data_IF_907669214286
#
_entry.id   IF_907669214286
#
_cell.length_a   1.000
_cell.length_b   1.000
_cell.length_c   1.000
_cell.angle_alpha   90.00
_cell.angle_beta   90.00
_cell.angle_gamma   90.00
#
_symmetry.space_group_name_H-M   'P 1'
#
loop_
_entity.id
_entity.type
_entity.pdbx_description
1 polymer ?
#
# COMPACT_ATOMS: atom_id res chain seq x y z
N UNK A 1 -45.03 15.79 -42.43
CA UNK A 1 -44.95 15.13 -40.90
C UNK A 1 -43.72 14.45 -40.68
N UNK A 2 -42.66 15.20 -39.99
CA UNK A 2 -41.34 14.76 -39.64
C UNK A 2 -41.46 14.15 -38.68
N UNK A 3 -40.76 12.84 -38.48
CA UNK A 3 -40.79 11.85 -37.80
C UNK A 3 -39.63 12.50 -37.43
N UNK A 4 -39.86 12.86 -35.54
CA UNK A 4 -38.65 13.12 -34.40
C UNK A 4 -37.70 11.90 -34.58
N UNK A 5 -36.47 12.14 -35.20
CA UNK A 5 -35.29 11.36 -34.76
C UNK A 5 -35.50 11.73 -32.84
N UNK A 6 -35.31 10.39 -32.63
CA UNK A 6 -34.75 10.08 -31.34
C UNK A 6 -33.31 9.87 -31.03
N UNK A 7 -32.68 11.24 -30.30
CA UNK A 7 -31.07 11.17 -30.57
C UNK A 7 -30.76 10.32 -29.45
N UNK A 8 -30.33 9.05 -29.84
CA UNK A 8 -29.62 8.26 -28.43
C UNK A 8 -28.72 8.78 -28.20
N UNK A 9 -28.16 9.52 -26.96
CA UNK A 9 -27.52 9.81 -25.99
C UNK A 9 -26.32 8.21 -26.36
N UNK A 10 -25.36 8.18 -27.29
CA UNK A 10 -24.10 7.68 -27.26
C UNK A 10 -23.34 7.64 -26.10
N UNK A 11 -23.50 7.38 -24.82
CA UNK A 11 -21.98 7.15 -24.13
C UNK A 11 -20.94 6.68 -24.51
N UNK A 12 -20.45 7.54 -25.27
CA UNK A 12 -18.89 7.01 -25.55
C UNK A 12 -18.32 6.27 -24.44
N UNK A 13 -17.64 5.13 -24.75
CA UNK A 13 -16.58 4.29 -24.11
C UNK A 13 -15.48 5.68 -23.54
N UNK A 14 -14.95 6.97 -23.33
CA UNK A 14 -14.10 7.43 -23.13
C UNK A 14 -13.33 6.42 -22.23
N UNK A 15 -13.08 5.78 -23.42
CA UNK A 15 -11.01 4.95 -22.61
C UNK A 15 -10.23 5.57 -21.75
N UNK A 16 -10.25 5.33 -20.59
CA UNK A 16 -9.39 5.95 -19.90
C UNK A 16 -7.71 5.62 -20.71
N UNK A 17 -7.58 7.27 -20.94
CA UNK A 17 -6.56 7.34 -21.68
C UNK A 17 -5.05 6.63 -20.74
N UNK A 18 -4.57 5.89 -20.96
CA UNK A 18 -3.70 5.01 -20.11
C UNK A 18 -2.26 5.64 -20.55
N UNK A 19 -1.86 6.72 -20.95
CA UNK A 19 -0.74 7.52 -21.41
C UNK A 19 -0.38 8.10 -20.35
N UNK A 20 -1.53 8.94 -19.35
CA UNK A 20 -1.85 9.94 -18.49
C UNK A 20 -1.17 9.06 -17.02
N UNK A 21 -1.01 7.67 -17.12
CA UNK A 21 -0.51 6.99 -16.13
C UNK A 21 0.62 5.55 -16.01
N UNK A 22 1.39 5.55 -15.80
CA UNK A 22 2.73 5.16 -15.32
C UNK A 22 2.29 3.39 -15.37
N UNK A 23 2.44 2.88 -16.67
CA UNK A 23 2.28 1.89 -16.49
C UNK A 23 3.56 1.00 -15.72
N UNK A 24 4.08 -0.26 -15.60
CA UNK A 24 5.09 -0.74 -14.98
C UNK A 24 6.55 -0.86 -15.13
N UNK A 25 6.88 -0.70 -16.78
CA UNK A 25 7.62 -0.28 -17.38
C UNK A 25 8.30 1.07 -17.53
N UNK A 26 7.48 2.09 -16.92
CA UNK A 26 7.96 2.94 -16.82
C UNK A 26 8.29 3.71 -15.43
N UNK A 27 7.83 3.29 -14.62
CA UNK A 27 8.13 3.34 -13.12
C UNK A 27 9.76 2.47 -12.76
N UNK A 28 10.50 3.80 -12.52
CA UNK A 28 11.80 3.56 -12.41
C UNK A 28 12.83 2.44 -11.58
N UNK A 29 11.51 2.82 -10.16
CA UNK A 29 12.46 1.61 -8.77
C UNK A 29 12.06 0.26 -9.41
N UNK A 30 10.73 -0.27 -9.94
CA UNK A 30 10.05 -1.11 -10.33
C UNK A 30 11.41 -1.64 -11.56
N UNK A 31 11.74 -1.15 -12.53
CA UNK A 31 12.51 -1.41 -13.41
C UNK A 31 13.99 -1.88 -12.68
N UNK A 32 14.58 -1.03 -11.79
CA UNK A 32 15.86 -1.20 -11.26
C UNK A 32 15.60 -2.57 -10.55
N UNK A 33 14.44 -2.78 -9.61
CA UNK A 33 14.47 -3.97 -8.60
C UNK A 33 14.36 -5.23 -9.90
N UNK A 34 13.99 -4.96 -11.17
CA UNK A 34 13.50 -6.35 -12.11
C UNK A 34 15.20 -6.64 -12.51
N UNK A 35 15.75 -5.58 -12.71
CA UNK A 35 16.99 -5.74 -13.60
C UNK A 35 17.73 -6.55 -12.52
N UNK A 36 17.97 -5.85 -11.57
CA UNK A 36 19.36 -6.46 -10.45
C UNK A 36 18.75 -7.69 -9.91
N UNK A 37 17.56 -8.54 -9.79
CA UNK A 37 17.17 -9.01 -9.24
C UNK A 37 17.15 -10.56 -9.93
N UNK A 38 18.11 -10.60 -11.14
CA UNK A 38 18.39 -11.47 -12.35
C UNK A 38 19.54 -12.64 -11.45
N UNK A 39 20.20 -12.16 -10.29
CA UNK A 39 21.39 -12.67 -9.64
C UNK A 39 21.27 -13.18 -8.48
N UNK A 40 21.71 -14.76 -8.16
CA UNK A 40 21.29 -15.25 -7.25
C UNK A 40 21.67 -13.95 -5.79
N UNK A 41 20.68 -14.73 -4.65
CA UNK A 41 20.69 -13.40 -3.67
C UNK A 41 22.08 -13.36 -2.42
N UNK A 42 22.20 -12.03 -2.79
CA UNK A 42 23.97 -11.70 -2.03
C UNK A 42 23.73 -11.29 -0.66
N UNK A 43 22.32 -11.71 0.22
CA UNK A 43 22.19 -11.25 1.68
C UNK A 43 22.19 -12.45 2.17
N UNK A 44 23.24 -11.99 3.53
CA UNK A 44 23.36 -13.08 4.52
C UNK A 44 23.56 -12.34 6.00
N UNK A 45 22.72 -13.24 6.70
CA UNK A 45 22.64 -12.72 7.77
C UNK A 45 23.58 -13.21 9.00
N UNK A 46 24.15 -12.01 9.82
CA UNK A 46 24.83 -12.59 10.94
C UNK A 46 24.54 -13.26 12.23
N UNK A 47 24.54 -14.51 12.18
CA UNK A 47 23.94 -15.15 13.42
C UNK A 47 24.72 -14.97 14.64
N UNK A 48 26.24 -14.72 14.69
CA UNK A 48 27.22 -13.86 16.00
C UNK A 48 26.52 -12.91 16.17
N UNK A 49 26.06 -11.53 15.11
CA UNK A 49 25.45 -10.44 15.41
C UNK A 49 24.04 -10.45 16.84
N UNK A 50 23.41 -12.00 16.51
CA UNK A 50 21.96 -11.73 17.60
C UNK A 50 21.86 -11.44 18.78
N UNK A 51 20.90 -10.43 18.75
CA UNK A 51 20.62 -10.21 20.37
C UNK A 51 18.84 -10.39 20.55
N UNK A 52 18.77 -11.39 21.62
CA UNK A 52 17.58 -11.91 21.90
C UNK A 52 16.97 -10.74 22.95
N UNK A 53 16.76 -9.82 23.32
CA UNK A 53 15.76 -9.22 24.17
C UNK A 53 14.71 -9.39 24.68
N UNK A 54 14.01 -8.65 25.80
CA UNK A 54 12.66 -8.57 26.04
C UNK A 54 11.41 -8.45 25.30
N UNK A 55 11.63 -7.98 23.79
CA UNK A 55 10.58 -7.71 23.10
C UNK A 55 10.69 -7.96 21.54
N UNK A 56 11.79 -8.21 21.33
CA UNK A 56 11.99 -8.63 19.97
C UNK A 56 13.72 -9.19 20.08
N UNK A 57 14.03 -9.92 18.54
CA UNK A 57 15.12 -10.14 18.03
C UNK A 57 16.30 -9.53 16.66
N UNK A 58 17.32 -9.20 17.00
CA UNK A 58 17.60 -8.29 16.22
C UNK A 58 19.28 -9.07 15.73
N UNK A 59 19.28 -8.67 14.50
CA UNK A 59 20.42 -9.47 13.97
C UNK A 59 21.33 -8.94 12.65
N UNK A 60 22.40 -8.27 12.46
CA UNK A 60 22.10 -7.74 10.95
C UNK A 60 22.68 -8.65 10.05
N UNK A 61 21.75 -8.18 8.66
CA UNK A 61 21.66 -8.44 7.60
C UNK A 61 22.96 -8.00 6.63
N UNK A 62 24.23 -8.68 5.80
CA UNK A 62 25.18 -8.05 5.33
C UNK A 62 24.63 -8.06 3.54
N UNK A 63 24.66 -7.56 2.69
CA UNK A 63 24.94 -7.57 1.03
C UNK A 63 26.31 -7.38 0.67
N UNK A 64 26.58 -8.99 0.46
CA UNK A 64 27.98 -9.03 -0.08
C UNK A 64 28.84 -8.03 -0.62
N UNK A 65 28.31 -7.68 -2.04
CA UNK A 65 28.95 -6.93 -3.05
C UNK A 65 28.88 -5.24 -2.18
N UNK A 66 28.03 -4.87 -1.77
CA UNK A 66 27.79 -3.36 -0.66
C UNK A 66 28.51 -3.25 0.33
N UNK A 67 28.72 -4.22 1.61
CA UNK A 67 29.10 -4.73 2.89
C UNK A 67 28.53 -3.70 3.56
N UNK A 68 27.79 -2.97 3.28
CA UNK A 68 27.00 -2.03 4.41
C UNK A 68 25.78 -2.90 5.55
N UNK A 69 25.71 -2.63 6.45
CA UNK A 69 24.75 -3.97 7.39
C UNK A 69 23.14 -3.25 7.27
N UNK A 70 22.44 -4.23 7.28
CA UNK A 70 20.87 -3.87 7.27
C UNK A 70 20.92 -4.30 8.83
N UNK A 71 19.96 -3.82 9.60
CA UNK A 71 19.34 -4.14 11.14
C UNK A 71 17.80 -4.85 10.25
N UNK A 72 18.21 -6.11 10.81
CA UNK A 72 16.77 -6.78 11.13
C UNK A 72 16.33 -6.95 12.54
N UNK A 73 14.92 -6.77 12.83
CA UNK A 73 13.94 -6.99 14.13
C UNK A 73 13.00 -7.91 13.84
N UNK A 74 12.98 -9.15 14.56
CA UNK A 74 11.88 -9.73 14.60
C UNK A 74 11.39 -9.85 15.99
N UNK A 75 9.73 -9.62 16.15
CA UNK A 75 9.05 -9.52 16.89
C UNK A 75 8.26 -10.33 16.94
N UNK A 76 7.60 -10.97 18.32
CA UNK A 76 6.54 -12.52 18.16
C UNK A 76 5.70 -11.00 18.99
N UNK A 77 4.39 -10.94 18.60
CA UNK A 77 3.50 -10.13 19.04
C UNK A 77 2.12 -11.32 19.25
N UNK A 78 1.62 -10.71 20.69
CA UNK A 78 -0.14 -11.25 20.64
C UNK A 78 -0.90 -11.71 19.67
N UNK A 79 -1.49 -12.91 19.98
CA UNK A 79 -2.25 -13.61 19.09
C UNK A 79 -2.31 -14.43 17.55
N UNK A 80 -0.68 -14.60 17.40
CA UNK A 80 0.05 -15.51 16.59
C UNK A 80 -0.07 -14.45 15.57
N UNK A 81 0.95 -13.38 15.88
CA UNK A 81 1.39 -12.49 14.78
C UNK A 81 3.33 -12.21 15.00
N UNK A 82 3.58 -12.04 13.99
CA UNK A 82 4.90 -12.13 13.78
C UNK A 82 5.23 -10.67 13.00
N UNK A 83 6.15 -9.97 13.39
CA UNK A 83 6.62 -8.77 12.70
C UNK A 83 8.39 -8.85 12.49
N UNK A 84 8.59 -8.47 11.28
CA UNK A 84 9.76 -8.42 11.17
C UNK A 84 9.72 -6.95 10.23
N UNK A 85 11.00 -6.46 10.90
CA UNK A 85 11.26 -5.01 10.27
C UNK A 85 12.79 -5.01 9.73
N UNK A 86 13.34 -4.54 8.55
CA UNK A 86 14.47 -4.41 7.87
C UNK A 86 14.93 -2.73 7.87
N UNK A 87 15.91 -2.28 8.73
CA UNK A 87 16.07 -0.98 7.80
C UNK A 87 17.68 -0.93 8.05
N UNK A 88 18.15 0.31 7.19
CA UNK A 88 19.84 0.39 7.29
C UNK A 88 19.95 0.76 9.10
N UNK A 89 20.73 0.28 9.07
CA UNK A 89 21.65 0.00 10.57
C UNK A 89 22.47 1.48 11.64
N UNK A 90 22.90 2.47 9.93
CA UNK A 90 23.16 3.42 10.52
C UNK A 90 22.81 4.36 9.42
N UNK A 91 21.87 4.63 8.61
CA UNK A 91 21.18 5.84 7.73
C UNK A 91 21.29 7.05 7.57
N UNK A 92 21.80 7.60 6.33
CA UNK A 92 22.14 8.90 6.24
C UNK A 92 21.26 9.66 7.16
N UNK A 93 19.51 9.72 6.74
CA UNK A 93 18.93 9.94 7.91
C UNK A 93 17.85 8.75 8.09
N UNK A 94 17.07 9.21 9.14
CA UNK A 94 15.90 8.33 9.30
C UNK A 94 14.97 7.90 7.79
N UNK A 95 14.86 6.76 7.50
CA UNK A 95 13.53 6.20 6.84
C UNK A 95 12.17 6.61 7.89
N UNK A 96 11.21 6.36 6.33
CA UNK A 96 10.16 6.89 7.12
C UNK A 96 9.12 4.99 7.24
N UNK A 97 8.61 5.35 8.50
CA UNK A 97 8.76 4.56 9.29
C UNK A 97 6.77 4.85 9.37
N UNK A 98 5.61 4.40 8.92
CA UNK A 98 4.21 4.39 8.94
C UNK A 98 3.55 5.14 10.16
N UNK A 99 3.56 5.85 10.54
CA UNK A 99 2.58 6.42 11.86
C UNK A 99 1.29 6.05 11.74
N UNK A 100 0.68 6.42 13.04
CA UNK A 100 -0.93 6.33 13.13
C UNK A 100 -1.82 5.63 12.43
N UNK A 101 -1.54 4.33 11.34
CA UNK A 101 -1.88 3.32 10.86
C UNK A 101 -2.10 2.01 12.26
N UNK A 102 -0.97 2.19 13.30
CA UNK A 102 -1.20 1.01 14.40
C UNK A 102 -1.70 2.01 15.53
N UNK A 103 -3.36 1.10 15.75
CA UNK A 103 -3.80 1.56 16.66
C UNK A 103 -4.13 1.74 17.90
N UNK A 104 -2.77 0.87 18.31
CA UNK A 104 -2.56 0.58 19.99
C UNK A 104 -1.12 0.32 20.04
N UNK A 105 -0.88 0.19 21.22
CA UNK A 105 0.57 -0.29 21.42
C UNK A 105 0.67 -1.40 21.94
N UNK A 106 0.81 -2.24 20.54
CA UNK A 106 1.37 -3.96 20.76
C UNK A 106 2.18 -4.39 21.89
N UNK A 107 1.06 -5.50 22.55
CA UNK A 107 2.08 -6.65 23.30
C UNK A 107 3.04 -7.80 22.80
N UNK A 108 4.09 -7.43 23.03
CA UNK A 108 5.02 -8.44 22.23
C UNK A 108 4.98 -9.46 22.98
N UNK A 109 5.25 -10.52 22.51
CA UNK A 109 5.61 -12.05 22.95
C UNK A 109 7.40 -12.37 23.21
N UNK A 110 7.82 -12.57 24.18
CA UNK A 110 9.07 -13.15 24.13
C UNK A 110 9.70 -14.04 23.59
N UNK A 111 10.21 -14.10 22.56
CA UNK A 111 11.15 -14.89 21.73
C UNK A 111 12.26 -15.74 22.52
N UNK A 112 12.25 -16.96 22.54
CA UNK A 112 13.35 -17.48 23.26
C UNK A 112 14.20 -17.91 22.00
N UNK A 113 15.46 -18.66 22.04
CA UNK A 113 16.11 -18.84 21.00
C UNK A 113 15.97 -21.21 21.05
N UNK A 114 15.96 -21.99 20.81
CA UNK A 114 15.72 -23.21 19.94
C UNK A 114 16.76 -23.63 19.55
N UNK A 115 17.39 -25.00 20.19
CA UNK A 115 18.66 -25.64 18.92
C UNK A 115 18.00 -25.92 17.63
N UNK A 116 19.21 -25.31 16.99
CA UNK A 116 19.20 -25.05 15.24
C UNK A 116 20.68 -26.09 14.81
N UNK A 117 20.26 -26.11 13.56
CA UNK A 117 21.29 -26.67 12.84
C UNK A 117 22.47 -25.52 12.73
N UNK A 118 23.60 -25.54 12.60
CA UNK A 118 24.58 -24.52 12.14
C UNK A 118 24.69 -23.94 11.29
N UNK A 119 24.25 -22.62 11.02
CA UNK A 119 24.25 -21.83 10.22
C UNK A 119 22.86 -21.37 10.24
N UNK A 120 21.86 -21.51 10.96
CA UNK A 120 20.41 -21.32 11.12
C UNK A 120 20.37 -21.03 12.74
N UNK A 121 19.25 -20.06 12.91
CA UNK A 121 18.91 -19.47 14.15
C UNK A 121 17.09 -19.85 14.21
N UNK A 122 16.96 -20.27 15.38
CA UNK A 122 15.39 -20.58 15.92
C UNK A 122 14.49 -19.90 16.54
N UNK A 123 13.79 -19.53 16.45
CA UNK A 123 13.11 -18.44 17.17
C UNK A 123 11.62 -18.47 17.47
N UNK A 124 11.46 -19.14 18.71
CA UNK A 124 9.83 -19.52 19.32
C UNK A 124 9.31 -18.74 20.23
N UNK A 125 7.92 -18.20 20.03
CA UNK A 125 7.32 -18.13 21.11
C UNK A 125 7.02 -19.13 21.85
N UNK A 126 6.92 -18.77 23.30
CA UNK A 126 6.59 -19.37 24.13
C UNK A 126 5.14 -20.41 24.74
N UNK A 127 4.41 -19.55 23.29
CA UNK A 127 3.45 -20.01 23.04
C UNK A 127 2.65 -20.28 21.84
N UNK A 128 2.71 -21.61 21.95
CA UNK A 128 1.70 -21.98 20.16
C UNK A 128 3.17 -22.63 19.80
N UNK A 129 2.49 -23.45 18.70
CA UNK A 129 3.83 -24.18 17.51
C UNK A 129 4.16 -23.48 16.21
N UNK A 130 4.48 -22.31 16.34
CA UNK A 130 5.01 -21.34 15.19
C UNK A 130 6.00 -20.77 15.57
N UNK A 131 7.20 -21.53 14.82
CA UNK A 131 9.15 -21.06 15.19
C UNK A 131 9.20 -20.60 13.80
N UNK A 132 9.98 -19.37 14.02
CA UNK A 132 10.55 -18.97 12.67
C UNK A 132 12.39 -19.46 12.98
N UNK A 133 12.62 -19.88 11.36
CA UNK A 133 13.21 -20.28 11.31
C UNK A 133 14.25 -19.54 10.42
N UNK A 134 15.65 -18.98 10.74
CA UNK A 134 16.42 -18.12 10.05
C UNK A 134 17.66 -18.66 9.60
N UNK A 135 17.21 -19.19 8.24
CA UNK A 135 18.63 -19.54 7.57
C UNK A 135 19.96 -18.10 7.59
N UNK A 136 21.32 -18.67 7.47
CA UNK A 136 21.88 -17.43 7.41
C UNK A 136 22.30 -17.26 5.91
N UNK A 137 22.51 -18.47 5.14
CA UNK A 137 23.42 -18.08 3.93
C UNK A 137 22.79 -19.08 3.08
N UNK A 138 21.94 -18.11 2.26
CA UNK A 138 21.83 -17.16 1.62
C UNK A 138 20.21 -16.87 3.00
N UNK A 139 20.28 -15.33 3.14
CA UNK A 139 19.21 -15.01 4.45
C UNK A 139 18.03 -15.12 4.06
N UNK A 140 16.94 -16.16 4.67
CA UNK A 140 16.17 -16.75 4.45
C UNK A 140 14.90 -16.66 5.80
N UNK A 141 13.31 -16.68 5.94
CA UNK A 141 12.87 -16.90 7.20
C UNK A 141 11.82 -18.20 6.88
N UNK A 142 11.88 -18.97 7.55
CA UNK A 142 10.60 -20.02 7.86
C UNK A 142 9.82 -19.78 8.55
N UNK A 143 8.37 -19.22 8.71
CA UNK A 143 7.95 -20.08 9.80
C UNK A 143 7.00 -21.48 9.46
N UNK A 144 7.46 -22.26 10.65
CA UNK A 144 7.04 -23.71 10.65
C UNK A 144 6.17 -23.66 11.84
N UNK A 145 5.21 -24.52 11.14
CA UNK A 145 3.89 -24.76 12.26
C UNK A 145 3.68 -26.12 11.83
N UNK A 146 3.70 -26.82 13.35
CA UNK A 146 3.59 -28.62 13.59
C UNK A 146 4.73 -29.03 12.20
N UNK A 147 5.32 -28.44 12.27
CA UNK A 147 6.74 -28.96 11.39
C UNK A 147 6.81 -29.18 10.12
N UNK A 148 5.74 -28.53 9.22
CA UNK A 148 5.53 -27.68 8.33
C UNK A 148 5.89 -26.11 7.70
N UNK A 149 6.62 -26.02 6.87
CA UNK A 149 6.44 -24.59 6.37
C UNK A 149 5.74 -24.26 5.72
N UNK A 150 5.13 -23.12 6.57
CA UNK A 150 3.51 -22.30 6.39
C UNK A 150 4.19 -21.36 4.85
N UNK A 151 5.18 -20.32 5.31
CA UNK A 151 5.36 -19.19 4.67
C UNK A 151 7.14 -19.50 4.99
N UNK A 152 7.54 -19.09 3.20
CA UNK A 152 9.48 -18.71 3.42
C UNK A 152 9.05 -16.99 3.41
N UNK A 153 9.93 -16.67 3.88
CA UNK A 153 10.79 -14.86 3.40
C UNK A 153 12.00 -14.90 2.69
N UNK A 154 12.14 -14.46 1.45
CA UNK A 154 13.30 -14.45 0.89
C UNK A 154 13.34 -15.21 0.35
N UNK A 155 12.92 -16.86 0.01
CA UNK A 155 13.00 -17.91 -0.48
C UNK A 155 13.49 -17.84 -2.45
N UNK A 156 12.93 -16.90 -2.90
CA UNK A 156 13.81 -16.35 -3.81
C UNK A 156 14.91 -15.96 -3.97
N UNK A 157 15.25 -15.05 -2.97
CA UNK A 157 16.65 -14.39 -2.97
C UNK A 157 16.18 -12.95 -3.61
N UNK A 158 14.96 -12.23 -3.34
CA UNK A 158 14.90 -11.13 -3.91
C UNK A 158 13.88 -9.80 -2.27
N UNK A 159 14.63 -10.18 -1.57
CA UNK A 159 15.41 -9.27 -1.05
C UNK A 159 16.11 -8.20 -1.64
N UNK A 160 15.65 -6.73 -2.06
CA UNK A 160 16.29 -5.80 -2.20
C UNK A 160 15.98 -4.57 -1.65
N UNK A 161 16.94 -3.81 -1.57
CA UNK A 161 17.43 -2.55 -0.28
C UNK A 161 18.40 -1.70 -1.09
N UNK A 162 17.73 -0.41 -1.89
CA UNK A 162 18.64 0.66 -2.09
C UNK A 162 18.89 1.85 -1.09
N UNK A 163 20.19 1.49 -0.73
CA UNK A 163 20.63 2.59 0.82
C UNK A 163 20.49 4.09 0.44
N UNK A 164 20.28 4.82 1.16
CA UNK A 164 20.34 6.01 1.08
C UNK A 164 21.89 6.82 0.57
N UNK A 165 22.01 8.06 -0.35
CA UNK A 165 22.98 7.71 -1.01
C UNK A 165 23.24 9.70 -1.02
N UNK A 166 24.47 10.02 -1.12
CA UNK A 166 24.52 11.32 -1.24
C UNK A 166 24.94 11.89 -2.56
N UNK A 167 23.84 13.01 -2.56
CA UNK A 167 23.97 13.09 -4.23
C UNK A 167 25.32 13.69 -5.14
N UNK A 168 25.83 13.26 -6.60
CA UNK A 168 27.01 13.77 -6.94
C UNK A 168 27.51 14.74 -6.87
N UNK A 169 25.99 16.21 -6.85
CA UNK A 169 27.17 17.48 -7.01
C UNK A 169 27.64 17.65 -5.46
N UNK A 170 27.36 16.61 -4.75
CA UNK A 170 27.50 17.00 -3.45
C UNK A 170 29.24 16.53 -3.22
N UNK A 171 29.35 15.05 -3.80
CA UNK A 171 30.37 14.93 -4.01
C UNK A 171 32.04 15.39 -4.30
N UNK A 172 31.82 16.12 -5.30
CA UNK A 172 32.66 17.19 -5.58
C UNK A 172 33.17 18.00 -4.89
N UNK A 173 32.66 18.40 -3.77
CA UNK A 173 32.97 19.54 -2.72
C UNK A 173 33.45 18.79 -1.33
N UNK A 174 33.64 17.13 -1.24
CA UNK A 174 34.10 16.66 -0.34
C UNK A 174 35.18 15.49 -0.29
N UNK A 175 35.45 15.43 -1.67
CA UNK A 175 36.55 14.47 -1.43
C UNK A 175 37.86 14.85 -2.43
N UNK A 176 38.78 15.18 -1.85
CA UNK A 176 40.26 15.29 -2.68
C UNK A 176 40.66 13.64 -2.53
N UNK A 177 41.02 12.74 -3.57
CA UNK A 177 41.33 11.89 -3.93
C UNK A 177 41.11 10.28 -3.01
N UNK A 178 40.95 9.56 -3.84
CA UNK A 178 40.99 7.63 -3.52
C UNK A 178 39.69 7.49 -3.20
N UNK A 179 38.49 7.08 -3.76
CA UNK A 179 37.81 5.67 -3.92
C UNK A 179 37.40 5.54 -5.17
N UNK A 180 37.49 4.83 -6.14
CA UNK A 180 37.28 4.59 -7.33
C UNK A 180 36.43 3.26 -7.40
N UNK A 181 35.64 3.21 -6.92
CA UNK A 181 34.13 1.94 -8.01
C UNK A 181 33.05 2.22 -7.89
N UNK A 182 32.75 1.53 -8.88
CA UNK A 182 31.12 1.92 -9.72
C UNK A 182 30.75 3.20 -10.22
N UNK A 183 31.57 3.20 -11.26
CA UNK A 183 31.67 4.39 -11.92
C UNK A 183 30.32 3.45 -13.05
N UNK A 184 29.32 4.44 -12.82
CA UNK A 184 27.81 4.04 -14.13
C UNK A 184 27.94 5.43 -14.60
N UNK A 185 27.99 5.07 -15.95
CA UNK A 185 28.26 6.71 -16.82
C UNK A 185 26.83 7.08 -16.90
N UNK A 186 26.93 8.69 -17.16
CA UNK A 186 25.96 9.46 -16.40
C UNK A 186 24.83 8.86 -17.34
N UNK A 187 24.81 8.53 -19.18
CA UNK A 187 23.56 7.54 -19.46
C UNK A 187 23.09 6.53 -18.69
N UNK A 188 23.68 5.76 -18.16
CA UNK A 188 23.18 4.57 -17.30
C UNK A 188 21.98 4.96 -15.57
N UNK A 189 23.13 5.96 -15.74
CA UNK A 189 22.31 6.97 -14.55
C UNK A 189 20.60 7.51 -14.60
N UNK A 190 20.27 8.31 -15.82
CA UNK A 190 19.55 8.67 -16.74
C UNK A 190 18.62 7.53 -16.81
N UNK A 191 18.72 6.40 -17.65
CA UNK A 191 18.24 5.27 -18.11
C UNK A 191 17.40 4.74 -16.75
N UNK A 192 18.45 4.22 -15.49
CA UNK A 192 17.72 3.87 -14.06
C UNK A 192 17.20 5.13 -13.53
N UNK A 193 16.50 5.82 -13.60
CA UNK A 193 16.05 7.33 -13.39
C UNK A 193 16.60 7.13 -11.75
N UNK A 194 17.83 7.33 -11.67
CA UNK A 194 18.26 7.19 -10.32
C UNK A 194 17.81 8.94 -9.07
N UNK A 195 18.44 9.77 -9.23
CA UNK A 195 18.03 10.92 -9.51
C UNK A 195 17.24 12.13 -9.88
N UNK A 196 16.72 12.07 -11.07
CA UNK A 196 15.56 12.48 -11.88
C UNK A 196 15.05 11.27 -12.73
N UNK A 197 13.83 11.69 -12.73
CA UNK A 197 12.91 11.08 -13.22
C UNK A 197 11.70 11.82 -14.21
N UNK A 198 12.00 11.74 -15.15
CA UNK A 198 10.61 12.90 -16.12
C UNK A 198 9.46 11.30 -16.54
N UNK A 199 8.00 12.43 -16.60
CA UNK A 199 6.82 11.64 -16.59
C UNK A 199 6.22 12.87 -17.14
N UNK A 200 6.00 12.52 -18.69
CA UNK A 200 5.41 13.66 -19.51
C UNK A 200 5.95 14.60 -18.93
N UNK A 201 4.98 16.07 -18.70
CA UNK A 201 5.85 17.14 -18.27
C UNK A 201 6.37 17.11 -16.97
N UNK A 202 6.11 16.48 -15.81
CA UNK A 202 6.97 16.17 -14.83
C UNK A 202 8.04 15.80 -14.76
N UNK A 203 8.83 16.41 -14.00
CA UNK A 203 9.97 16.21 -13.72
C UNK A 203 10.10 15.91 -11.65
N UNK A 204 10.60 14.83 -11.66
CA UNK A 204 10.80 14.28 -10.24
C UNK A 204 12.15 14.37 -10.07
N UNK A 205 12.71 15.15 -8.66
CA UNK A 205 14.01 15.74 -8.46
C UNK A 205 14.38 14.80 -7.24
N UNK A 206 14.64 13.53 -7.15
CA UNK A 206 14.84 12.51 -6.69
C UNK A 206 15.84 12.70 -4.86
N UNK A 207 15.66 13.67 -4.15
CA UNK A 207 16.56 14.54 -3.11
C UNK A 207 17.18 13.10 -2.97
N UNK A 208 16.78 12.10 -2.74
CA UNK A 208 17.56 11.14 -1.19
C UNK A 208 18.22 9.70 -2.46
N UNK A 209 18.13 10.53 -4.41
CA UNK A 209 18.19 9.34 -4.98
C UNK A 209 17.74 7.61 -4.96
N UNK A 210 18.00 6.88 -5.11
CA UNK A 210 17.43 5.61 -5.07
C UNK A 210 17.13 4.93 -3.54
N UNK A 211 15.84 4.76 -3.38
CA UNK A 211 15.87 4.13 -1.58
C UNK A 211 14.98 2.78 -1.67
N UNK A 212 14.19 2.56 -2.98
CA UNK A 212 13.38 1.43 -2.89
C UNK A 212 13.60 -0.06 -1.83
N UNK A 213 12.81 -0.33 -1.89
CA UNK A 213 13.16 -1.68 -1.00
C UNK A 213 11.97 -3.00 -1.47
N UNK A 214 12.44 -3.99 -1.18
CA UNK A 214 11.73 -4.82 -1.91
C UNK A 214 12.04 -6.50 -1.04
N UNK A 215 10.88 -7.58 -0.97
CA UNK A 215 10.83 -8.39 -0.36
C UNK A 215 9.99 -9.56 -1.05
N UNK A 216 10.27 -10.97 -1.17
CA UNK A 216 9.74 -12.17 -1.65
C UNK A 216 8.54 -13.19 -0.59
N UNK A 217 7.64 -13.51 -0.81
CA UNK A 217 6.95 -14.41 0.23
C UNK A 217 6.88 -15.37 -0.72
N UNK A 218 7.34 -16.88 0.01
CA UNK A 218 6.35 -18.40 -0.69
C UNK A 218 5.39 -18.31 0.38
N UNK A 219 4.10 -18.87 -0.40
CA UNK A 219 2.87 -19.45 0.24
C UNK A 219 2.84 -20.52 -0.09
N UNK A 220 2.92 -21.65 0.89
CA UNK A 220 3.26 -23.13 0.76
C UNK A 220 2.21 -23.76 0.49
N UNK A 221 1.59 -24.34 -0.62
CA UNK A 221 0.32 -25.05 -0.78
C UNK A 221 -1.14 -23.90 -0.56
N UNK A 222 -1.08 -22.91 -0.88
CA UNK A 222 -1.83 -21.82 -1.46
C UNK A 222 -1.71 -21.53 -2.84
N UNK A 223 -3.17 -21.05 -2.94
CA UNK A 223 -3.37 -20.77 -4.50
C UNK A 223 -4.65 -19.88 -4.98
N UNK A 224 -5.20 -19.31 -3.33
CA UNK A 224 -5.91 -18.49 -3.75
C UNK A 224 -5.46 -17.05 -3.38
N UNK A 225 -5.08 -16.05 -3.75
CA UNK A 225 -5.22 -14.92 -2.38
C UNK A 225 -5.92 -14.15 -3.19
N UNK A 226 -6.48 -13.04 -1.74
CA UNK A 226 -7.03 -11.96 -1.75
C UNK A 226 -6.84 -10.24 -0.90
N UNK A 227 -7.55 -9.73 -1.37
CA UNK A 227 -6.94 -8.25 -0.76
C UNK A 227 -6.29 -7.65 -1.40
N UNK A 228 -5.51 -6.92 -1.39
CA UNK A 228 -4.67 -5.67 -1.84
C UNK A 228 -5.50 -4.55 -2.67
N UNK A 229 -6.90 -4.47 -2.25
CA UNK A 229 -7.26 -2.85 -2.64
C UNK A 229 -6.64 -1.69 -2.93
N UNK A 230 -7.23 -0.85 -3.92
CA UNK A 230 -8.54 -0.57 -4.28
C UNK A 230 -8.15 -0.91 -5.99
N UNK A 231 -8.80 -2.45 -6.86
CA UNK A 231 -8.66 -2.52 -8.18
C UNK A 231 -9.72 -2.76 -8.66
N UNK A 232 -10.27 -2.80 -10.20
CA UNK A 232 -11.55 -3.14 -10.47
C UNK A 232 -10.87 -4.23 -11.42
N UNK A 233 -10.61 -5.84 -10.30
CA UNK A 233 -10.50 -6.70 -11.00
C UNK A 233 -11.41 -7.68 -9.69
N UNK A 234 -11.24 -9.10 -10.12
CA UNK A 234 -12.17 -9.64 -9.55
C UNK A 234 -11.97 -10.33 -8.20
N UNK A 235 -12.22 -10.55 -7.22
CA UNK A 235 -12.05 -10.89 -5.90
C UNK A 235 -10.42 -11.89 -6.08
N UNK A 236 -10.48 -13.17 -6.27
CA UNK A 236 -9.03 -13.77 -6.49
C UNK A 236 -8.35 -13.14 -7.40
N UNK A 237 -6.98 -12.36 -6.73
CA UNK A 237 -5.80 -12.23 -7.00
C UNK A 237 -5.41 -13.17 -8.66
N UNK A 238 -5.00 -12.06 -9.18
CA UNK A 238 -4.46 -13.10 -10.82
C UNK A 238 -3.41 -13.10 -10.29
N UNK A 239 -2.70 -13.91 -11.50
CA UNK A 239 -0.94 -13.91 -11.65
C UNK A 239 -0.67 -12.74 -12.38
N UNK A 240 0.39 -12.29 -12.25
CA UNK A 240 0.74 -11.11 -12.60
C UNK A 240 2.06 -11.64 -13.76
N UNK A 241 2.18 -12.78 -14.04
CA UNK A 241 3.97 -13.69 -14.82
C UNK A 241 2.89 -12.66 -16.33
N UNK A 242 2.21 -12.43 -16.88
CA UNK A 242 1.59 -12.27 -18.29
C UNK A 242 1.84 -10.92 -18.04
N UNK A 243 1.47 -10.04 -17.16
CA UNK A 243 1.05 -8.77 -17.73
C UNK A 243 1.99 -7.74 -16.60
N UNK A 244 1.11 -6.95 -16.02
CA UNK A 244 1.13 -6.00 -14.89
C UNK A 244 1.14 -6.46 -13.66
N UNK A 245 2.06 -6.04 -13.11
CA UNK A 245 1.79 -6.11 -11.18
C UNK A 245 0.66 -5.43 -10.80
N UNK A 246 0.15 -5.62 -9.70
CA UNK A 246 -1.18 -4.75 -8.90
C UNK A 246 -0.23 -3.33 -8.35
N UNK A 247 -0.40 -2.25 -9.03
CA UNK A 247 0.16 -1.27 -7.92
C UNK A 247 -1.25 -0.61 -7.21
N UNK A 248 -0.37 -0.03 -5.84
CA UNK A 248 -1.05 0.33 -4.89
C UNK A 248 -0.25 1.85 -4.87
N UNK A 249 -0.93 2.40 -5.90
CA UNK A 249 -0.93 3.99 -5.53
C UNK A 249 -2.50 4.85 -5.35
N UNK A 250 -2.65 5.69 -4.31
CA UNK A 250 -3.89 5.97 -4.33
C UNK A 250 -4.30 7.23 -5.83
N UNK A 251 -5.15 7.23 -6.64
CA UNK A 251 -4.95 7.79 -8.06
C UNK A 251 -6.37 8.34 -8.18
N UNK A 252 -7.13 9.46 -8.89
CA UNK A 252 -7.95 9.96 -9.77
C UNK A 252 -8.09 9.18 -11.07
N UNK A 253 -8.58 7.85 -10.84
CA UNK A 253 -8.63 7.51 -12.74
C UNK A 253 -10.22 7.11 -13.20
N UNK A 254 -10.33 8.44 -13.77
CA UNK A 254 -11.03 8.85 -14.74
C UNK A 254 -11.81 8.04 -15.75
N UNK A 255 -12.93 7.34 -15.64
CA UNK A 255 -13.31 6.22 -16.35
C UNK A 255 -12.63 4.95 -16.58
N UNK A 256 -12.05 4.29 -15.03
CA UNK A 256 -11.59 3.24 -15.16
C UNK A 256 -11.97 1.95 -15.67
N UNK A 257 -11.04 1.12 -16.43
CA UNK A 257 -11.11 -0.28 -16.83
C UNK A 257 -11.45 -0.68 -15.67
N UNK A 258 -12.59 -2.27 -15.89
CA UNK A 258 -12.49 -3.38 -15.37
C UNK A 258 -12.03 -4.09 -15.65
N UNK A 259 -11.20 -5.16 -14.83
CA UNK A 259 -10.37 -6.37 -15.45
C UNK A 259 -9.01 -5.53 -15.05
N UNK A 260 -8.52 -4.70 -14.62
CA UNK A 260 -6.94 -3.55 -14.51
C UNK A 260 -7.12 -4.09 -13.17
N UNK A 261 -5.26 -4.06 -12.95
CA UNK A 261 -4.29 -4.26 -12.25
C UNK A 261 -3.91 -2.82 -11.74
N UNK A 262 -4.11 -1.75 -12.35
CA UNK A 262 -4.27 -0.37 -11.84
C UNK A 262 -4.75 0.21 -10.83
N UNK A 263 -4.14 0.25 -9.80
CA UNK A 263 -4.80 0.83 -8.31
C UNK A 263 -5.54 1.92 -8.86
N UNK A 264 -6.31 2.43 -8.06
CA UNK A 264 -7.47 3.68 -8.50
C UNK A 264 -7.72 4.69 -6.66
N UNK A 265 -8.75 4.78 -5.97
CA UNK A 265 -8.36 6.02 -5.35
C UNK A 265 -7.59 5.62 -4.04
N UNK A 266 -7.90 4.51 -3.39
CA UNK A 266 -7.34 3.43 -2.02
C UNK A 266 -6.75 2.59 -2.27
N UNK A 267 -5.48 2.24 -1.15
CA UNK A 267 -4.86 1.15 -1.29
C UNK A 267 -4.36 1.00 0.31
N UNK A 268 -4.71 -0.59 0.41
CA UNK A 268 -4.55 -1.44 1.61
C UNK A 268 -3.38 -2.24 1.46
N UNK A 269 -2.37 -2.08 1.79
CA UNK A 269 -1.34 -3.17 1.69
C UNK A 269 -1.08 -4.59 2.53
N UNK A 270 -2.30 -5.03 2.11
CA UNK A 270 -2.75 -6.19 3.17
C UNK A 270 -3.61 -7.59 2.26
N UNK A 271 -2.70 -8.54 2.27
CA UNK A 271 -3.18 -10.00 1.62
C UNK A 271 -3.19 -10.86 2.54
N UNK A 272 -4.29 -11.63 1.86
CA UNK A 272 -5.34 -12.98 2.28
C UNK A 272 -4.36 -13.74 1.57
N UNK A 273 -4.02 -15.25 2.03
CA UNK A 273 -3.82 -16.54 1.18
C UNK A 273 -4.82 -17.44 2.04
N UNK A 274 -5.44 -17.68 1.34
CA UNK A 274 -6.56 -18.99 1.75
C UNK A 274 -6.65 -20.29 1.18
N UNK A 275 -6.41 -21.79 1.76
CA UNK A 275 -6.49 -23.13 1.59
C UNK A 275 -7.08 -23.53 2.69
N UNK A 276 -8.37 -25.12 2.03
CA UNK A 276 -8.81 -25.63 3.24
C UNK A 276 -7.98 -25.94 4.47
N UNK A 277 -8.33 -25.61 5.52
CA UNK A 277 -7.75 -25.72 7.12
C UNK A 277 -6.60 -24.77 7.42
N UNK A 278 -6.26 -23.61 6.06
CA UNK A 278 -5.34 -22.64 6.61
C UNK A 278 -5.71 -21.28 6.32
N UNK A 279 -5.51 -20.06 7.17
CA UNK A 279 -5.29 -18.82 6.25
C UNK A 279 -4.28 -18.00 6.99
N UNK A 280 -3.92 -17.41 6.31
CA UNK A 280 -2.46 -16.27 6.66
C UNK A 280 -2.91 -15.44 5.97
N UNK A 281 -2.00 -14.22 6.25
CA UNK A 281 -2.08 -12.69 6.21
C UNK A 281 -0.49 -12.21 6.09
N UNK A 282 -0.58 -11.10 5.39
CA UNK A 282 0.42 -10.19 4.88
C UNK A 282 -0.13 -9.19 5.37
N UNK A 283 0.64 -8.03 5.82
CA UNK A 283 0.19 -6.39 6.15
C UNK A 283 1.43 -5.82 5.73
N UNK A 284 1.92 -5.21 4.88
CA UNK A 284 3.34 -4.95 4.39
C UNK A 284 2.43 -2.80 4.93
N UNK A 285 3.55 -3.15 5.75
CA UNK A 285 3.22 -1.39 6.19
C UNK A 285 4.27 -0.66 5.58
N UNK A 286 3.40 -0.24 4.29
CA UNK A 286 4.59 0.91 3.51
C UNK A 286 3.02 1.89 2.74
N UNK A 287 3.61 2.73 2.67
CA UNK A 287 2.46 4.13 2.32
C UNK A 287 3.19 4.74 1.05
N UNK A 288 4.60 4.49 0.46
CA UNK A 288 5.05 4.87 -0.45
C UNK A 288 4.31 3.93 -1.72
N UNK A 289 4.73 4.64 -2.73
CA UNK A 289 4.08 3.67 -4.04
C UNK A 289 4.49 2.14 -3.83
N UNK A 290 3.76 1.12 -4.08
CA UNK A 290 3.89 -0.38 -4.31
C UNK A 290 3.43 -0.90 -5.38
N UNK A 291 4.35 -1.60 -5.59
CA UNK A 291 3.79 -2.93 -6.31
C UNK A 291 4.06 -4.59 -5.88
N UNK A 292 2.98 -5.24 -6.80
CA UNK A 292 2.78 -6.99 -5.72
C UNK A 292 2.65 -7.65 -7.34
N UNK A 293 3.96 -8.11 -7.26
CA UNK A 293 3.88 -9.23 -7.99
C UNK A 293 3.19 -10.68 -7.66
N UNK A 294 2.62 -11.76 -8.45
CA UNK A 294 2.14 -12.72 -7.72
C UNK A 294 1.97 -13.81 -9.19
N UNK A 295 3.00 -15.00 -8.67
CA UNK A 295 3.45 -16.31 -9.81
C UNK A 295 3.03 -17.18 -8.76
N UNK A 296 1.74 -18.13 -9.36
CA UNK A 296 1.53 -19.48 -8.56
C UNK A 296 1.84 -20.77 -9.61
N UNK A 297 2.85 -21.09 -8.97
CA UNK A 297 3.58 -22.31 -9.31
C UNK A 297 2.62 -23.80 -9.04
N UNK A 298 2.93 -25.01 -9.72
CA UNK A 298 2.79 -25.68 -9.37
C UNK A 298 3.92 -26.70 -8.60
N UNK A 299 3.66 -26.67 -7.13
CA UNK A 299 4.89 -27.13 -6.86
C UNK A 299 5.39 -28.70 -6.66
N UNK A 300 6.18 -28.74 -6.89
CA UNK A 300 6.97 -30.55 -6.45
C UNK A 300 7.60 -30.88 -5.39
N UNK A 301 6.77 -31.14 -4.51
CA UNK A 301 7.47 -31.65 -2.80
C UNK A 301 8.32 -32.73 -3.20
N UNK A 302 9.67 -32.77 -2.94
CA UNK A 302 10.68 -34.01 -2.66
C UNK A 302 10.33 -33.71 -0.84
N UNK A 303 10.36 -35.41 -0.21
CA UNK A 303 9.99 -35.58 0.78
C UNK A 303 11.60 -36.21 0.84
N UNK A 304 11.95 -35.66 2.10
CA UNK A 304 13.17 -36.19 2.83
C UNK A 304 12.92 -37.78 3.08
N UNK A 305 12.41 -38.76 3.29
CA UNK A 305 12.33 -39.96 3.64
C UNK A 305 13.58 -40.69 3.66
N UNK A 306 14.50 -40.36 4.97
CA UNK A 306 15.08 -42.02 5.28
C UNK A 306 14.36 -43.27 5.01
N UNK A 307 14.84 -43.92 4.45
CA UNK A 307 14.75 -45.78 4.17
C UNK A 307 13.54 -46.23 3.08
N UNK A 308 14.00 -46.53 2.49
CA UNK A 308 13.73 -48.10 1.23
C UNK A 308 12.86 -47.87 -0.01
N UNK A 309 12.79 -49.01 -0.69
CA UNK A 309 12.04 -48.63 -2.48
C UNK A 309 10.86 -49.05 -2.26
N UNK A 310 10.15 -48.35 -1.84
CA UNK A 310 8.64 -48.58 -1.51
C UNK A 310 7.78 -46.82 -2.14
N UNK A 311 7.86 -46.58 -3.51
CA UNK A 311 6.73 -45.52 -4.19
C UNK A 311 6.64 -44.21 -3.06
N UNK A 312 7.27 -43.45 -3.32
CA UNK A 312 7.01 -41.89 -2.95
C UNK A 312 6.12 -41.60 -3.49
N UNK A 313 4.86 -41.64 -2.69
CA UNK A 313 3.40 -40.49 -3.44
C UNK A 313 4.09 -38.85 -3.53
N UNK A 314 4.27 -38.49 -4.60
CA UNK A 314 4.22 -37.37 -5.00
C UNK A 314 3.24 -36.46 -4.44
N UNK A 315 2.67 -35.66 -3.33
CA UNK A 315 1.98 -34.98 -3.46
C UNK A 315 2.44 -33.63 -3.94
N UNK A 316 2.28 -33.57 -4.81
CA UNK A 316 2.51 -31.79 -5.59
C UNK A 316 1.71 -31.07 -4.98
N UNK A 317 2.09 -30.08 -4.09
CA UNK A 317 1.43 -29.13 -3.37
C UNK A 317 1.44 -27.59 -4.19
N UNK A 318 0.80 -27.23 -4.54
CA UNK A 318 1.07 -25.60 -5.12
C UNK A 318 1.86 -24.90 -4.35
N UNK A 319 2.32 -23.60 -4.85
CA UNK A 319 2.84 -22.44 -4.52
C UNK A 319 2.32 -21.09 -4.92
N UNK A 320 2.10 -20.09 -4.15
CA UNK A 320 2.36 -19.06 -4.71
C UNK A 320 3.52 -18.02 -4.05
N UNK A 321 3.75 -17.42 -4.96
CA UNK A 321 5.05 -16.81 -4.51
C UNK A 321 4.73 -15.02 -4.53
N UNK A 322 4.68 -14.29 -3.72
CA UNK A 322 4.48 -12.71 -4.08
C UNK A 322 5.44 -11.95 -3.55
N UNK A 323 5.93 -10.95 -4.15
CA UNK A 323 7.13 -10.06 -4.39
C UNK A 323 6.64 -8.63 -4.31
N UNK A 324 6.65 -7.88 -3.14
CA UNK A 324 6.33 -6.60 -3.29
C UNK A 324 7.28 -5.74 -3.20
N UNK A 325 7.24 -4.58 -3.96
CA UNK A 325 8.21 -3.32 -4.05
C UNK A 325 7.44 -1.88 -3.87
N UNK A 326 8.78 -1.51 -2.78
CA UNK A 326 7.73 -0.22 -2.68
C UNK A 326 9.31 0.99 -2.55
N UNK A 327 8.72 1.98 -3.58
CA UNK A 327 9.60 3.06 -3.85
C UNK A 327 10.65 3.74 -2.46
N UNK A 328 10.45 3.61 -1.60
CA UNK A 328 10.69 4.39 0.08
C UNK A 328 10.07 3.68 1.38
N UNK A 329 10.68 4.29 2.57
CA UNK A 329 10.67 3.87 3.70
C UNK A 329 11.36 2.34 4.07
N UNK A 330 11.30 2.03 4.99
CA UNK A 330 11.40 0.38 6.01
C UNK A 330 10.89 -0.66 4.82
N UNK A 331 11.52 -1.77 4.86
CA UNK A 331 10.55 -2.89 5.29
C UNK A 331 10.29 -3.40 6.65
N UNK A 332 8.73 -3.11 6.53
CA UNK A 332 7.98 -3.30 7.93
C UNK A 332 6.67 -4.05 7.61
N UNK A 333 6.51 -5.47 8.23
CA UNK A 333 6.04 -6.32 7.29
C UNK A 333 5.54 -7.44 8.81
N UNK A 334 4.33 -7.52 8.60
CA UNK A 334 3.01 -8.28 10.00
C UNK A 334 2.75 -9.68 9.11
N UNK A 335 2.55 -10.87 10.01
CA UNK A 335 2.81 -12.12 9.11
C UNK A 335 1.55 -12.59 10.40
N UNK A 336 -0.12 -12.42 9.77
CA UNK A 336 -1.00 -13.26 10.60
C UNK A 336 -0.98 -14.13 10.51
N UNK A 337 -0.54 -15.22 11.20
CA UNK A 337 -0.55 -16.55 10.75
C UNK A 337 -1.89 -17.49 11.06
N UNK A 338 -3.31 -16.90 11.46
CA UNK A 338 -4.47 -17.55 11.49
C UNK A 338 -4.53 -18.58 12.85
N UNK A 339 -5.17 -19.65 12.60
CA UNK A 339 -5.29 -20.40 11.26
C UNK A 339 -6.65 -20.24 10.42
N UNK A 340 -7.58 -20.03 11.00
CA UNK A 340 -8.88 -19.64 10.44
C UNK A 340 -9.33 -18.39 9.77
N UNK A 341 -9.71 -17.96 8.68
CA UNK A 341 -10.17 -16.73 8.14
C UNK A 341 -10.56 -15.69 9.47
N UNK A 342 -11.30 -15.94 10.30
CA UNK A 342 -11.83 -15.51 11.80
C UNK A 342 -10.37 -14.76 12.39
N UNK A 343 -9.77 -16.04 12.70
CA UNK A 343 -8.40 -15.43 13.73
C UNK A 343 -7.34 -14.73 12.54
N UNK A 344 -7.59 -14.64 11.79
CA UNK A 344 -6.55 -13.92 10.19
C UNK A 344 -7.65 -12.51 10.84
N UNK A 345 -8.86 -12.25 10.64
CA UNK A 345 -9.29 -10.50 10.63
C UNK A 345 -9.10 -9.67 12.10
N UNK A 346 -9.49 -11.38 13.33
CA UNK A 346 -8.78 -10.49 14.49
C UNK A 346 -7.50 -10.10 14.84
N UNK A 347 -6.88 -10.78 13.88
CA UNK A 347 -5.18 -10.47 14.11
C UNK A 347 -4.92 -9.12 13.42
N UNK A 348 -5.72 -8.96 12.07
CA UNK A 348 -5.53 -7.55 11.49
C UNK A 348 -5.96 -6.55 12.40
N UNK A 349 -7.28 -6.82 12.43
CA UNK A 349 -8.08 -5.60 13.62
C UNK A 349 -7.69 -5.56 14.60
N UNK A 350 -6.88 -6.16 15.64
CA UNK A 350 -6.05 -5.95 16.74
C UNK A 350 -4.75 -4.90 16.31
N UNK A 351 -4.31 -5.10 15.18
CA UNK A 351 -3.06 -3.87 14.45
C UNK A 351 -3.89 -2.36 14.40
N UNK A 352 -4.69 -2.55 13.16
CA UNK A 352 -5.02 -1.36 12.61
C UNK A 352 -6.84 -1.12 13.02
N UNK A 353 -7.33 -1.37 14.11
CA UNK A 353 -8.40 -1.00 14.98
C UNK A 353 -9.70 -1.97 13.97
N UNK A 354 -11.12 -1.49 14.60
CA UNK A 354 -12.06 -2.22 14.06
C UNK A 354 -12.96 -0.87 13.25
N UNK A 355 -13.86 -1.25 12.10
CA UNK A 355 -14.71 -0.38 11.87
C UNK A 355 -15.53 0.11 13.05
N UNK A 356 -15.06 1.34 12.98
CA UNK A 356 -16.52 2.38 13.76
C UNK A 356 -17.31 2.18 13.81
N UNK A 357 -18.25 2.51 14.43
CA UNK A 357 -19.72 1.84 14.59
C UNK A 357 -20.74 3.13 14.06
N UNK A 358 -21.16 2.71 12.78
CA UNK A 358 -21.79 3.72 11.74
C UNK A 358 -23.16 4.41 12.62
N UNK A 359 -23.35 5.66 12.34
CA UNK A 359 -24.29 5.92 12.58
C UNK A 359 -25.61 5.51 11.53
N UNK A 360 -26.98 4.47 12.37
CA UNK A 360 -28.05 4.06 11.79
C UNK A 360 -28.23 4.18 10.70
N UNK A 361 -28.55 5.72 10.39
CA UNK A 361 -29.06 6.79 9.18
C UNK A 361 -28.00 6.01 7.71
N UNK A 362 -26.47 6.35 8.46
CA UNK A 362 -25.80 6.05 7.56
C UNK A 362 -25.51 4.54 6.24
N UNK A 363 -26.69 3.55 7.00
CA UNK A 363 -26.57 2.39 6.75
C UNK A 363 -28.55 2.21 5.66
N UNK A 364 -28.71 3.26 5.65
CA UNK A 364 -30.02 3.58 5.18
C UNK A 364 -29.69 3.82 3.62
N UNK A 365 -30.66 4.35 2.45
CA UNK A 365 -30.53 4.91 0.84
C UNK A 365 -30.09 6.36 1.13
N UNK A 366 -29.13 6.45 0.30
CA UNK A 366 -28.57 7.73 0.21
C UNK A 366 -28.77 8.33 -0.99
N UNK A 367 -29.84 9.05 -1.22
CA UNK A 367 -29.72 9.70 -3.15
C UNK A 367 -29.08 11.05 -2.76
N UNK A 368 -27.78 10.89 -4.47
CA UNK A 368 -27.14 11.77 -4.19
C UNK A 368 -26.79 11.82 -6.18
N UNK A 369 -26.36 13.17 -6.60
CA UNK A 369 -26.28 12.72 -7.91
C UNK A 369 -24.85 14.44 -8.48
N UNK A 370 -24.35 14.53 -8.71
CA UNK A 370 -23.64 16.01 -9.00
C UNK A 370 -24.27 16.57 -10.56
N UNK A 371 -25.47 17.76 -10.08
CA UNK A 371 -25.61 18.45 -8.88
C UNK A 371 -26.97 18.25 -8.73
N UNK A 372 -27.75 18.62 -7.42
CA UNK A 372 -28.74 19.38 -7.17
C UNK A 372 -28.73 20.65 -7.55
N UNK A 373 -29.58 21.46 -7.80
CA UNK A 373 -29.50 23.00 -8.58
C UNK A 373 -29.43 24.29 -7.87
N UNK A 374 -30.49 23.46 -6.75
CA UNK A 374 -30.74 24.51 -5.36
C UNK A 374 -31.65 24.06 -4.44
N UNK A 375 -32.00 24.61 -3.42
CA UNK A 375 -33.17 24.47 -2.01
C UNK A 375 -34.12 23.99 -2.85
N UNK A 376 -34.83 24.34 -4.16
CA UNK A 376 -36.25 23.62 -4.07
C UNK A 376 -35.82 22.68 -4.81
N UNK A 377 -35.08 21.77 -6.04
CA UNK A 377 -34.84 20.71 -6.47
C UNK A 377 -34.29 19.36 -5.21
N UNK A 378 -33.59 20.32 -4.16
CA UNK A 378 -33.48 19.43 -2.92
C UNK A 378 -34.82 19.51 -2.52
N UNK A 379 -35.83 20.07 -2.63
CA UNK A 379 -37.37 19.79 -1.88
C UNK A 379 -38.16 19.28 -2.72
N UNK A 380 -37.87 19.18 -4.01
CA UNK A 380 -38.68 18.55 -4.90
C UNK A 380 -37.89 17.19 -4.82
N UNK A 381 -36.95 16.37 -4.78
CA UNK A 381 -36.54 15.54 -4.90
C UNK A 381 -37.18 14.76 -3.37
N UNK A 382 -37.08 15.40 -2.26
CA UNK A 382 -37.20 15.27 -0.79
C UNK A 382 -37.97 14.60 -0.86
N UNK A 383 -39.68 15.73 -1.20
CA UNK A 383 -40.83 15.13 -1.45
C UNK A 383 -41.38 14.69 -2.00
N UNK A 384 -40.76 13.65 -3.51
CA UNK A 384 -40.91 13.20 -4.32
C UNK A 384 -40.81 11.56 -3.62
N UNK A 385 -39.89 11.84 -3.06
CA UNK A 385 -39.87 10.20 -2.10
C UNK A 385 -40.79 9.79 -1.93
N UNK A 386 -41.40 11.08 -0.35
CA UNK A 386 -42.37 10.65 0.14
C UNK A 386 -44.27 10.46 -0.78
N UNK A 387 -44.02 11.14 -1.88
CA UNK A 387 -45.03 11.01 -2.48
C UNK A 387 -44.74 9.40 -3.30
N UNK A 388 -43.78 8.99 -3.79
CA UNK A 388 -43.77 7.53 -4.27
C UNK A 388 -43.92 6.67 -2.88
N UNK A 389 -43.65 7.19 -1.98
CA UNK A 389 -43.73 6.03 -0.76
C UNK A 389 -42.12 5.30 -0.61
N UNK A 390 -41.09 5.77 -1.36
CA UNK A 390 -39.31 5.36 -1.64
C UNK A 390 -39.16 5.92 0.29
N UNK A 391 -38.67 5.08 0.80
CA UNK A 391 -37.71 5.16 2.19
C UNK A 391 -36.52 6.06 1.84
N UNK A 392 -35.69 7.03 2.20
CA UNK A 392 -34.50 7.58 2.02
C UNK A 392 -34.24 8.02 3.42
N UNK A 393 -32.66 7.95 3.74
CA UNK A 393 -32.03 8.67 4.82
C UNK A 393 -31.35 9.72 4.74
N UNK A 394 -30.70 10.11 3.55
CA UNK A 394 -29.39 10.98 3.51
C UNK A 394 -29.98 11.71 1.75
N UNK A 395 -30.28 12.95 2.13
CA UNK A 395 -29.64 13.89 0.47
C UNK A 395 -28.46 14.32 0.74
N UNK A 396 -27.63 14.03 -0.54
CA UNK A 396 -25.79 14.84 -0.75
C UNK A 396 -26.21 15.76 -1.36
N UNK A 397 -24.89 16.83 -1.14
CA UNK A 397 -25.04 18.09 -2.32
C UNK A 397 -23.43 17.48 -2.70
N UNK A 398 -23.58 17.80 -3.69
CA UNK A 398 -21.89 17.57 -4.43
C UNK A 398 -21.24 19.35 -4.89
N UNK A 399 -20.34 19.72 -5.68
CA UNK A 399 -19.65 20.37 -5.09
C UNK A 399 -20.20 21.84 -5.17
N UNK A 400 -21.00 22.02 -6.46
CA UNK A 400 -21.76 23.13 -6.79
C UNK A 400 -22.85 23.76 -5.44
N UNK A 401 -22.77 23.22 -4.84
CA UNK A 401 -23.45 24.17 -3.70
C UNK A 401 -22.29 24.78 -2.77
N UNK A 402 -21.33 25.05 -3.35
CA UNK A 402 -20.35 25.79 -2.42
C UNK A 402 -20.60 27.43 -3.26
N UNK A 403 -19.93 28.22 -2.59
CA UNK A 403 -19.50 30.09 -3.23
C UNK A 403 -18.14 29.81 -4.04
N UNK A 404 -18.50 29.07 -5.60
CA UNK A 404 -17.15 29.21 -6.48
C UNK A 404 -16.19 28.31 -6.12
N UNK A 405 -16.68 26.90 -5.55
CA UNK A 405 -15.76 25.90 -5.09
C UNK A 405 -15.51 26.72 -3.91
N UNK A 406 -15.44 26.90 -2.86
CA UNK A 406 -14.87 27.42 -1.72
C UNK A 406 -15.55 26.68 -0.63
N UNK A 407 -14.84 25.50 -0.15
CA UNK A 407 -15.36 24.72 0.59
C UNK A 407 -16.09 25.37 2.25
N UNK A 408 -16.73 25.14 3.23
CA UNK A 408 -17.31 25.37 4.15
C UNK A 408 -18.13 26.89 3.68
N UNK A 409 -18.24 26.55 2.46
CA UNK A 409 -19.23 28.28 2.19
C UNK A 409 -20.60 27.37 1.15
N UNK A 410 -21.50 28.40 1.74
CA UNK A 410 -22.53 28.06 0.43
C UNK A 410 -23.24 29.02 -0.72
N UNK A 411 -23.49 28.93 -1.92
CA UNK A 411 -23.21 29.68 -3.02
C UNK A 411 -25.30 30.39 -3.01
N UNK A 412 -24.81 31.49 -2.45
CA UNK A 412 -25.92 32.39 -2.00
C UNK A 412 -27.16 32.61 -2.68
N UNK A 413 -26.99 32.03 -3.78
CA UNK A 413 -27.86 32.24 -5.22
C UNK A 413 -28.94 30.77 -4.87
N UNK A 414 -28.35 29.74 -4.85
CA UNK A 414 -28.33 28.74 -5.10
C UNK A 414 -29.53 28.11 -3.59
N UNK A 415 -28.38 28.08 -2.22
CA UNK A 415 -28.32 28.07 -0.91
C UNK A 415 -28.70 29.06 -0.36
N UNK A 416 -29.44 30.02 -0.54
CA UNK A 416 -29.86 31.36 0.39
C UNK A 416 -29.95 30.96 2.03
N UNK A 417 -30.96 30.35 2.05
CA UNK A 417 -30.77 29.38 2.93
C UNK A 417 -30.98 27.95 3.63
N UNK A 418 -29.57 27.50 3.95
CA UNK A 418 -28.80 25.87 3.93
C UNK A 418 -29.36 25.73 5.51
N UNK A 419 -29.73 26.53 6.25
CA UNK A 419 -30.44 25.85 7.70
C UNK A 419 -31.77 25.44 7.85
N UNK A 420 -32.23 26.61 6.92
CA UNK A 420 -34.41 26.22 6.82
C UNK A 420 -34.25 24.66 6.14
N UNK A 421 -33.36 24.95 4.65
CA UNK A 421 -32.95 23.03 4.17
C UNK A 421 -32.72 22.07 4.97
N UNK A 422 -32.00 22.12 5.83
CA UNK A 422 -31.41 20.63 6.67
C UNK A 422 -32.25 21.25 8.26
N UNK A 423 -33.19 21.75 8.34
CA UNK A 423 -34.27 21.75 9.44
C UNK A 423 -35.67 21.40 8.90
N UNK A 424 -35.92 20.79 7.31
CA UNK A 424 -36.71 20.76 6.91
C UNK A 424 -36.51 19.17 6.51
N UNK A 425 -35.45 18.28 5.95
CA UNK A 425 -35.09 17.15 6.15
C UNK A 425 -34.59 16.68 7.82
N UNK A 426 -34.72 17.66 8.37
CA UNK A 426 -34.70 17.06 9.79
C UNK A 426 -35.98 16.86 10.49
N UNK A 427 -36.89 17.14 9.93
CA UNK A 427 -38.62 17.40 10.46
C UNK A 427 -38.68 16.22 9.97
N UNK A 428 -38.32 15.62 8.88
CA UNK A 428 -38.69 14.28 8.42
C UNK A 428 -37.94 13.42 8.81
N UNK A 429 -36.79 13.29 9.69
CA UNK A 429 -35.84 12.54 10.22
C UNK A 429 -34.86 12.21 9.65
N UNK A 430 -34.34 12.93 8.04
CA UNK A 430 -33.42 12.80 6.89
C UNK A 430 -32.28 13.42 7.54
N UNK A 431 -31.26 13.33 6.93
CA UNK A 431 -29.62 14.15 7.38
C UNK A 431 -29.38 14.58 5.53
N UNK A 432 -28.22 15.76 5.70
CA UNK A 432 -27.97 16.03 4.52
C UNK A 432 -26.66 15.50 4.55
N UNK A 433 -26.09 15.23 3.85
CA UNK A 433 -24.53 15.19 3.52
C UNK A 433 -23.71 16.16 2.17
N UNK A 434 -22.58 17.07 2.93
CA UNK A 434 -21.94 18.10 1.92
C UNK A 434 -20.79 18.18 2.11
N UNK A 435 -20.12 17.98 0.96
CA UNK A 435 -18.50 17.57 0.30
C UNK A 435 -17.93 18.54 0.44
N UNK A 436 -16.45 17.95 1.07
CA UNK A 436 -15.56 18.56 1.29
C UNK A 436 -14.48 18.42 1.10
N UNK A 437 -13.52 18.67 -0.41
CA UNK A 437 -12.80 17.99 -0.64
C UNK A 437 -11.22 18.86 -0.01
N UNK A 438 -9.73 18.29 0.21
CA UNK A 438 -8.48 18.76 0.60
C UNK A 438 -7.72 19.87 -0.05
N UNK A 439 -8.50 20.10 -1.19
CA UNK A 439 -7.80 21.11 -2.13
C UNK A 439 -8.52 22.96 -1.60
N UNK A 440 -7.48 23.67 -1.14
CA UNK A 440 -8.66 25.45 -0.77
C UNK A 440 -8.09 25.86 -1.72
N UNK A 441 -8.73 26.39 -2.69
CA UNK A 441 -8.83 27.85 -3.36
C UNK A 441 -7.64 28.78 -2.98
N UNK A 442 -6.80 29.54 -3.78
CA UNK A 442 -6.38 30.61 -3.65
C UNK A 442 -7.11 31.37 -4.04
N UNK A 443 -7.37 32.54 -2.78
CA UNK A 443 -8.45 33.49 -2.65
C UNK A 443 -7.91 34.58 -1.33
N UNK A 444 -6.94 35.54 -1.15
CA UNK A 444 -7.00 35.74 0.42
C UNK A 444 -7.93 36.36 1.05
N UNK A 445 -9.28 36.69 0.27
CA UNK A 445 -10.86 36.96 0.88
C UNK A 445 -11.45 35.71 1.55
N UNK A 446 -11.01 34.44 0.80
CA UNK A 446 -11.40 33.33 1.34
C UNK A 446 -10.73 33.14 2.85
N UNK A 447 -11.33 33.42 4.20
CA UNK A 447 -10.99 32.98 5.37
C UNK A 447 -9.74 31.83 5.74
N UNK A 448 -10.91 30.20 5.24
CA UNK A 448 -9.67 29.38 5.52
C UNK A 448 -8.63 29.33 4.48
N UNK A 449 -8.64 30.24 3.23
CA UNK A 449 -7.03 30.12 2.77
C UNK A 449 -6.35 30.93 3.52
N UNK A 450 -6.64 31.81 3.80
CA UNK A 450 -5.98 32.98 4.70
C UNK A 450 -5.38 32.41 5.78
N UNK A 451 -5.96 31.90 6.75
CA UNK A 451 -5.49 31.06 8.18
C UNK A 451 -4.66 29.88 7.71
N UNK A 452 -4.94 29.10 6.30
CA UNK A 452 -3.94 28.24 6.43
C UNK A 452 -2.55 28.27 5.93
N UNK A 453 -2.52 29.65 5.06
CA UNK A 453 -1.56 30.31 4.76
C UNK A 453 -0.62 30.75 5.63
N UNK A 454 -1.43 31.59 7.09
CA UNK A 454 -0.48 33.04 7.68
C UNK A 454 0.08 31.33 8.92
N UNK A 455 -0.41 30.41 9.04
CA UNK A 455 -0.21 29.31 9.70
C UNK A 455 0.48 27.93 9.52
N UNK A 456 0.86 28.03 7.66
CA UNK A 456 1.92 27.24 6.83
C UNK A 456 1.50 26.13 6.64
N UNK A 457 0.25 25.48 7.15
CA UNK A 457 -0.85 24.31 6.53
C UNK A 457 -0.56 23.38 5.56
N UNK A 458 -0.13 24.34 4.32
CA UNK A 458 0.18 23.70 3.29
C UNK A 458 1.18 22.59 2.99
N UNK A 459 0.63 21.85 2.04
CA UNK A 459 1.74 20.99 1.29
C UNK A 459 2.85 21.83 0.82
N UNK A 460 4.07 21.42 0.95
CA UNK A 460 5.42 22.70 0.32
C UNK A 460 5.64 21.87 -0.97
N UNK A 461 6.44 22.63 -1.99
CA UNK A 461 6.68 22.43 -3.30
C UNK A 461 8.80 21.98 -3.09
N UNK A 462 9.57 21.48 -3.76
CA UNK A 462 10.70 21.40 -3.39
C UNK A 462 11.44 22.80 -2.74
N UNK A 463 10.97 23.27 -3.78
CA UNK A 463 11.51 25.36 -2.99
C UNK A 463 11.21 25.22 -1.85
N UNK A 464 10.55 24.87 -1.23
CA UNK A 464 9.89 25.14 0.22
C UNK A 464 8.98 26.13 -0.13
N UNK A 465 8.18 26.81 -1.15
CA UNK A 465 7.19 27.16 -1.13
C UNK A 465 5.97 26.76 -0.91
N UNK A 466 4.51 27.10 -0.85
CA UNK A 466 3.23 26.58 -0.85
C UNK A 466 3.06 25.64 -1.80
N UNK A 467 2.68 24.47 -2.07
CA UNK A 467 2.40 23.73 -3.68
C UNK A 467 1.29 24.48 -4.24
N UNK A 468 1.38 24.72 -5.83
CA UNK A 468 0.27 25.32 -6.12
C UNK A 468 -0.38 24.38 -7.20
N UNK A 469 -1.77 24.04 -7.84
CA UNK A 469 -2.13 23.28 -8.50
C UNK A 469 -3.53 23.55 -9.21
N UNK A 470 -3.93 22.65 -10.21
CA UNK A 470 -5.18 23.51 -10.39
C UNK A 470 -6.14 21.81 -10.48
N UNK A 471 -7.43 21.98 -9.75
CA UNK A 471 -8.39 21.31 -9.42
C UNK A 471 -10.02 22.00 -9.78
N UNK A 472 -11.13 21.59 -9.33
CA UNK A 472 -12.26 22.22 -9.24
C UNK A 472 -12.51 23.79 -9.25
N UNK A 473 -11.85 24.23 -8.36
CA UNK A 473 -11.93 25.91 -7.88
C UNK A 473 -10.75 26.44 -8.65
N UNK A 474 -10.34 25.96 -10.26
CA UNK A 474 -9.36 26.61 -10.45
C UNK A 474 -7.94 26.48 -9.51
N UNK A 475 -7.13 27.50 -9.84
CA UNK A 475 -6.11 27.55 -9.02
C UNK A 475 -5.53 27.16 -7.44
N UNK A 476 -5.33 26.63 -6.98
CA UNK A 476 -5.28 26.24 -5.62
C UNK A 476 -3.95 25.70 -4.85
N UNK A 477 -4.12 25.91 -3.87
CA UNK A 477 -2.92 25.51 -2.74
C UNK A 477 -3.01 24.00 -2.08
#
# INVERSE_FOLDING_TARGET
>A
MESAEKEEISVEDEAVDKSIFKDCSKIAFYRRQKQLLSKKSTYQALLDSVTIGKDSARFQIINEPAKVPLLAEVCGIEGNIFRLKINEEIPLKPRYEVPDVLTSKLTTVRLTSCPGDTGSLVLASGKGDLKCHIMANPFKVDLVSEEEVVMSINSLGQLYFEQLQIPPKQRTTKKNEEDASIDTTQENQEELGLWEEKFENFVDVKVNGPASIGLDFSLHGFEHLYGIPQHAESHQLKNTSDGDAYRLYNLDVYGYKIHDKMGIYGSVPYLLAHKLGRTLGIFWLNASETLVEIKTEPAVKYTLTQMGPVAAKQKVGSRTDVHWMSESGIIDVFLLTGPTPSDVFKQYSYLTGTQAMPPLFSLGYHQCRWNYEDEQDVKAVDAGFDEHNIPYDVMWLDIEHTEGKRYFTWDKKRFPNPKRMQDLLRSKKRKLVVISDPHIKIDPNYSVYAKAKEQGFFVKNHEGGDFEGVCWPGVLS
#
